data_IF_563796387023
#
_entry.id   IF_563796387023
#
_cell.length_a   1.000
_cell.length_b   1.000
_cell.length_c   1.000
_cell.angle_alpha   90.00
_cell.angle_beta   90.00
_cell.angle_gamma   90.00
#
_symmetry.space_group_name_H-M   'P 1'
#
loop_
_entity.id
_entity.type
_entity.pdbx_description
1 polymer ?
#
# COMPACT_ATOMS: atom_id res chain seq x y z
N UNK A 1 -15.85 6.76 -1.56
CA UNK A 1 -14.60 6.51 -2.34
C UNK A 1 -14.76 5.69 -3.25
N UNK A 2 -15.09 5.56 -4.83
CA UNK A 2 -15.13 4.94 -5.57
C UNK A 2 -13.68 4.69 -6.09
N UNK A 3 -13.47 3.47 -5.81
CA UNK A 3 -12.26 2.66 -6.02
C UNK A 3 -11.72 2.05 -8.06
N UNK A 4 -11.31 2.60 -8.68
CA UNK A 4 -10.98 2.53 -9.91
C UNK A 4 -10.87 0.99 -10.40
N UNK A 5 -10.86 -0.22 -9.51
CA UNK A 5 -10.42 -1.42 -9.03
C UNK A 5 -11.26 -2.57 -9.52
N UNK A 6 -10.81 -3.42 -10.42
CA UNK A 6 -11.42 -4.53 -10.25
C UNK A 6 -11.51 -5.53 -9.44
N UNK A 7 -12.42 -6.90 -9.84
CA UNK A 7 -11.85 -7.89 -8.61
C UNK A 7 -10.49 -8.37 -8.15
N UNK A 8 -9.99 -8.53 -9.65
CA UNK A 8 -8.40 -9.42 -9.75
C UNK A 8 -7.96 -8.34 -8.87
N UNK A 9 -7.94 -7.04 -9.46
CA UNK A 9 -6.66 -5.81 -8.84
C UNK A 9 -7.10 -6.02 -7.16
N UNK A 10 -8.27 -6.17 -7.30
CA UNK A 10 -8.86 -6.31 -5.28
C UNK A 10 -8.45 -6.99 -4.49
N UNK A 11 -8.41 -8.57 -5.60
CA UNK A 11 -8.08 -9.73 -4.92
C UNK A 11 -6.38 -9.49 -4.51
N UNK A 12 -5.51 -9.25 -5.53
CA UNK A 12 -3.87 -9.07 -5.83
C UNK A 12 -3.52 -8.31 -5.01
N UNK A 13 -4.15 -6.90 -4.32
CA UNK A 13 -4.29 -5.96 -3.36
C UNK A 13 -4.37 -6.44 -2.00
N UNK A 14 -5.36 -7.57 -1.48
CA UNK A 14 -5.75 -7.84 -0.34
C UNK A 14 -4.48 -8.84 0.26
N UNK A 15 -3.87 -9.53 -0.69
CA UNK A 15 -3.33 -10.47 -0.75
C UNK A 15 -1.30 -9.79 -0.06
N UNK A 16 -1.41 -8.60 -1.11
CA UNK A 16 -0.34 -7.98 -0.62
C UNK A 16 -0.22 -7.40 0.75
N UNK A 17 -1.20 -6.75 0.86
CA UNK A 17 -1.77 -6.52 2.87
C UNK A 17 -1.63 -7.87 3.13
N UNK A 18 -2.15 -9.03 3.21
CA UNK A 18 -2.30 -10.00 4.28
C UNK A 18 -0.75 -10.87 4.03
N UNK A 19 -0.07 -11.11 3.42
CA UNK A 19 1.01 -11.57 2.98
C UNK A 19 2.60 -10.35 3.41
N UNK A 20 2.46 -9.08 3.20
CA UNK A 20 3.77 -8.73 3.28
C UNK A 20 3.66 -7.05 3.89
N UNK A 21 2.06 -6.54 4.17
CA UNK A 21 2.23 -5.50 4.53
C UNK A 21 2.08 -5.07 6.02
N UNK A 22 1.10 -6.43 6.88
CA UNK A 22 0.43 -6.74 8.02
C UNK A 22 1.79 -7.08 8.68
N UNK A 23 2.20 -8.69 8.22
CA UNK A 23 3.32 -8.98 8.45
C UNK A 23 5.26 -7.69 8.91
N UNK A 24 4.54 -6.81 7.75
CA UNK A 24 6.03 -5.52 8.61
C UNK A 24 5.50 -4.53 9.47
N UNK A 25 4.31 -5.28 9.80
CA UNK A 25 3.16 -3.71 11.04
C UNK A 25 2.51 -2.80 10.32
N UNK A 26 2.46 -2.66 8.69
CA UNK A 26 1.39 -1.94 8.12
C UNK A 26 0.07 -2.63 8.55
N UNK A 27 -0.69 -1.42 8.62
CA UNK A 27 -2.37 -1.92 8.93
C UNK A 27 -2.38 -2.53 9.91
N UNK A 28 -2.11 -1.77 11.32
CA UNK A 28 -2.06 -3.19 12.03
C UNK A 28 -3.79 -3.10 12.72
N UNK A 29 -4.57 -2.17 12.45
CA UNK A 29 -5.97 -2.34 12.66
C UNK A 29 -7.01 -3.51 11.37
N UNK A 30 -6.22 -3.69 10.08
CA UNK A 30 -6.72 -4.81 9.56
C UNK A 30 -8.10 -3.74 8.42
N UNK A 31 -7.91 -2.87 8.11
CA UNK A 31 -8.91 -2.20 7.62
C UNK A 31 -8.33 -2.73 5.74
N UNK A 32 -7.22 -2.78 5.57
CA UNK A 32 -6.68 -3.01 4.21
C UNK A 32 -7.36 -1.98 3.23
N UNK A 33 -8.08 -2.59 2.16
CA UNK A 33 -8.58 -1.75 0.88
C UNK A 33 -9.71 -0.95 1.41
N UNK A 34 -10.01 -0.56 2.83
CA UNK A 34 -10.79 0.10 3.12
C UNK A 34 -10.65 0.97 3.92
N UNK A 35 -9.08 1.19 4.47
CA UNK A 35 -8.62 2.29 5.03
C UNK A 35 -8.33 3.55 4.58
N UNK A 36 -8.54 4.38 5.49
CA UNK A 36 -7.90 5.97 4.80
C UNK A 36 -6.94 6.44 4.26
N UNK A 37 -5.69 5.25 4.54
CA UNK A 37 -4.28 5.93 4.35
C UNK A 37 -4.49 5.22 2.96
N UNK A 38 -4.98 4.04 2.25
CA UNK A 38 -5.00 3.51 1.28
C UNK A 38 -5.47 4.53 0.48
N UNK A 39 -4.63 4.89 -0.51
CA UNK A 39 -4.81 5.74 -1.82
C UNK A 39 -4.78 4.51 -3.30
N UNK A 40 -5.63 4.84 -3.97
CA UNK A 40 -5.69 3.70 -5.35
C UNK A 40 -5.81 4.89 -7.01
N UNK A 41 -4.86 4.61 -7.58
CA UNK A 41 -5.20 5.11 -8.71
C UNK A 41 -5.55 4.10 -9.60
N UNK A 42 -6.55 3.46 -10.20
CA UNK A 42 -6.78 2.06 -10.99
C UNK A 42 -7.37 2.74 -12.20
N UNK A 43 -7.27 1.65 -13.35
CA UNK A 43 -8.07 1.39 -14.45
C UNK A 43 -7.76 -0.11 -15.15
N UNK A 44 -8.50 -0.36 -16.40
CA UNK A 44 -8.63 -1.45 -16.81
C UNK A 44 -7.10 -1.98 -17.00
N UNK A 45 -6.72 -1.33 -17.47
CA UNK A 45 -4.78 -1.54 -17.85
C UNK A 45 -4.13 -2.30 -16.59
N UNK A 46 -4.09 -1.79 -15.27
CA UNK A 46 -3.67 -1.75 -14.13
C UNK A 46 -4.04 -0.88 -13.32
N UNK A 47 -3.57 -0.55 -12.16
CA UNK A 47 -3.43 0.32 -10.66
C UNK A 47 -2.06 0.95 -10.23
N UNK A 48 -1.79 1.88 -10.07
CA UNK A 48 -0.83 2.70 -8.61
C UNK A 48 -1.78 2.60 -7.61
N UNK A 49 -1.00 2.11 -6.62
CA UNK A 49 -1.52 2.62 -5.13
C UNK A 49 -0.24 2.81 -3.79
N UNK A 50 -0.96 3.75 -2.97
CA UNK A 50 0.34 3.95 -2.18
C UNK A 50 -0.77 4.06 -0.49
N UNK A 51 0.36 3.35 0.72
CA UNK A 51 -0.27 3.11 1.35
C UNK A 51 0.75 3.83 2.79
N UNK A 52 0.34 4.69 3.47
CA UNK A 52 1.08 5.65 4.05
C UNK A 52 0.71 5.51 6.12
N UNK A 53 1.30 4.48 6.47
CA UNK A 53 1.38 4.78 7.57
C UNK A 53 2.38 4.66 8.70
N UNK A 54 2.69 5.52 9.46
CA UNK A 54 3.77 5.76 10.20
C UNK A 54 3.80 4.61 11.06
N UNK A 55 5.41 4.08 11.13
CA UNK A 55 6.95 4.46 10.77
C UNK A 55 6.77 3.71 9.31
N UNK A 56 6.32 3.59 8.11
CA UNK A 56 6.04 2.62 7.33
C UNK A 56 5.30 3.27 6.36
N UNK A 57 6.29 3.36 4.78
CA UNK A 57 4.71 3.50 3.72
C UNK A 57 5.24 2.11 2.77
N UNK A 58 3.83 2.19 1.88
CA UNK A 58 4.33 1.09 0.90
C UNK A 58 3.43 1.20 0.00
N UNK A 59 4.22 1.14 -1.30
CA UNK A 59 3.58 1.38 -2.62
C UNK A 59 3.61 0.51 -3.58
N UNK A 60 2.94 0.17 -4.77
CA UNK A 60 3.11 -0.80 -5.97
C UNK A 60 2.36 -0.13 -7.14
N UNK A 61 2.73 -1.06 -8.00
CA UNK A 61 1.51 -1.31 -8.97
C UNK A 61 1.28 -2.78 -9.57
N UNK A 62 0.15 -3.04 -9.91
CA UNK A 62 -0.44 -4.00 -10.21
C UNK A 62 -0.95 -4.25 -11.53
N UNK A 63 -1.09 -5.10 -12.74
CA UNK A 63 -1.30 -4.84 -14.26
C UNK A 63 -2.67 -5.32 -13.86
N UNK A 64 -3.73 -5.41 -15.21
CA UNK A 64 -4.91 -6.07 -14.84
C UNK A 64 -5.05 -7.19 -14.62
N UNK A 65 -3.85 -8.13 -14.74
CA UNK A 65 -4.57 -9.50 -14.44
C UNK A 65 -3.94 -9.69 -12.23
N UNK A 66 -3.56 -8.25 -11.76
CA UNK A 66 -2.63 -8.92 -10.64
C UNK A 66 -1.37 -8.74 -10.46
N UNK A 67 -0.74 -8.79 -11.38
CA UNK A 67 0.90 -9.06 -11.38
C UNK A 67 1.37 -7.75 -11.12
N UNK A 68 2.73 -7.94 -10.31
CA UNK A 68 3.57 -6.78 -10.17
C UNK A 68 4.25 -6.15 -9.29
N UNK A 69 4.57 -5.10 -8.80
CA UNK A 69 5.67 -4.97 -8.10
C UNK A 69 5.19 -3.95 -7.18
N UNK A 70 6.21 -4.28 -6.11
CA UNK A 70 5.56 -3.67 -4.33
C UNK A 70 6.79 -3.06 -3.63
N UNK A 71 7.35 -2.26 -3.38
CA UNK A 71 8.14 -1.40 -2.35
C UNK A 71 7.63 -0.83 -1.02
N UNK A 72 8.47 -1.60 -0.03
CA UNK A 72 8.16 -1.27 1.35
C UNK A 72 9.83 -0.58 2.15
N UNK A 73 9.21 0.73 2.47
CA UNK A 73 10.01 1.99 2.57
C UNK A 73 9.69 1.60 4.84
N UNK A 74 10.64 2.25 5.65
CA UNK A 74 10.58 2.61 6.89
C UNK A 74 10.59 4.20 6.45
N UNK A 75 9.57 5.16 7.20
CA UNK A 75 9.80 6.64 6.65
C UNK A 75 10.16 6.48 8.22
N UNK A 76 11.67 7.32 8.15
CA UNK A 76 12.68 7.22 9.27
C UNK A 76 11.68 8.95 9.91
N UNK A 77 11.35 8.77 11.29
CA UNK A 77 11.73 10.42 11.85
C UNK A 77 13.18 11.29 11.40
N UNK A 78 13.13 11.96 10.77
CA UNK A 78 14.07 13.51 10.51
C UNK A 78 14.86 13.08 11.55
N UNK A 79 15.64 12.48 12.01
CA UNK A 79 16.75 12.90 12.85
C UNK A 79 17.05 14.19 12.66
N UNK A 80 16.50 15.41 13.77
CA UNK A 80 16.72 16.63 13.87
C UNK A 80 18.06 16.89 13.88
N UNK A 81 18.63 17.84 13.43
CA UNK A 81 20.42 18.22 13.32
C UNK A 81 21.14 17.78 15.07
N UNK A 82 21.83 16.89 14.83
CA UNK A 82 22.78 16.57 15.62
C UNK A 82 23.72 18.10 16.38
N UNK A 83 23.16 19.08 17.52
CA UNK A 83 23.85 20.12 17.32
C UNK A 83 25.48 19.52 18.23
N UNK A 84 26.33 19.64 17.65
CA UNK A 84 27.58 19.26 17.87
C UNK A 84 28.38 20.74 18.94
#
# INVERSE_FOLDING_TARGET
MRTNMNALQAAALERVFAGMLRPAGLDPDGEGLYGANLHVDGGPDGLVWWYDDEPLSANGTLDGKGHGLVWLRRVGTVAGPTAV
#
